data_IF_460871732365
#
_entry.id   IF_460871732365
#
_cell.length_a   1.000
_cell.length_b   1.000
_cell.length_c   1.000
_cell.angle_alpha   90.00
_cell.angle_beta   90.00
_cell.angle_gamma   90.00
#
_symmetry.space_group_name_H-M   'P 1'
#
loop_
_entity.id
_entity.type
_entity.pdbx_description
1 polymer ?
#
# COMPACT_ATOMS: atom_id res chain seq x y z
N UNK A 1 2.59 6.27 13.66
CA UNK A 1 2.16 5.63 12.00
C UNK A 1 1.27 6.28 11.44
N UNK A 2 1.68 6.41 10.03
CA UNK A 2 0.78 7.40 9.07
C UNK A 2 0.32 6.73 7.80
N UNK A 3 -0.41 6.71 6.96
CA UNK A 3 -0.98 5.89 5.92
C UNK A 3 -1.84 6.89 4.83
N UNK A 4 -1.65 6.90 3.47
CA UNK A 4 -2.56 7.80 3.17
C UNK A 4 -4.42 7.50 3.04
N UNK A 5 -4.21 5.51 3.50
CA UNK A 5 -5.80 6.02 3.47
C UNK A 5 -5.86 5.01 5.52
N UNK A 6 -5.00 4.56 5.44
CA UNK A 6 -4.74 4.26 7.20
C UNK A 6 -4.06 3.75 8.16
N UNK A 7 -3.65 4.51 9.06
CA UNK A 7 -2.62 4.38 10.01
C UNK A 7 -1.99 3.21 10.35
N UNK A 8 -2.78 2.38 11.16
CA UNK A 8 -2.66 0.99 11.61
C UNK A 8 -3.94 0.11 10.73
N UNK A 9 -3.83 -0.86 9.76
CA UNK A 9 -4.48 -1.77 9.99
C UNK A 9 -4.54 -3.38 10.97
N UNK A 10 -5.52 -3.52 12.11
CA UNK A 10 -4.81 -4.84 13.02
C UNK A 10 -5.82 -6.03 12.49
N UNK A 11 -6.34 -6.67 11.62
CA UNK A 11 -6.85 -7.43 10.46
C UNK A 11 -7.81 -7.24 9.90
N UNK A 12 -7.85 -6.09 9.50
CA UNK A 12 -8.43 -5.78 8.15
C UNK A 12 -8.24 -5.94 6.61
N UNK A 13 -9.57 -5.50 6.22
CA UNK A 13 -8.87 -5.38 4.41
C UNK A 13 -8.83 -3.89 3.87
N UNK A 14 -7.65 -3.96 3.42
CA UNK A 14 -7.94 -2.30 3.08
C UNK A 14 -7.75 -2.80 1.22
N UNK A 15 -8.24 -2.74 0.22
CA UNK A 15 -8.35 -3.27 -0.68
C UNK A 15 -9.29 -2.26 -1.77
N UNK A 16 -8.37 -2.02 -3.40
CA UNK A 16 -9.45 -1.36 -4.24
C UNK A 16 -9.15 0.27 -3.93
N UNK A 17 -8.10 0.83 -2.92
CA UNK A 17 -7.87 2.26 -2.88
C UNK A 17 -6.81 2.88 -3.42
N UNK A 18 -6.86 4.55 -3.45
CA UNK A 18 -5.82 5.02 -4.38
C UNK A 18 -5.42 6.13 -3.17
N UNK A 19 -4.13 7.00 -3.08
CA UNK A 19 -3.72 7.79 -2.10
C UNK A 19 -2.92 8.61 -3.07
N UNK A 20 -3.20 10.56 -2.68
CA UNK A 20 -2.31 11.23 -4.15
C UNK A 20 -2.25 12.10 -2.13
N UNK A 21 -0.93 12.99 -2.91
CA UNK A 21 -0.44 13.93 -1.89
C UNK A 21 0.65 13.51 -1.18
N UNK A 22 0.96 13.97 -0.38
CA UNK A 22 2.48 14.38 0.71
C UNK A 22 1.89 14.01 2.33
N UNK A 23 2.56 12.91 2.89
CA UNK A 23 2.61 12.20 3.96
C UNK A 23 3.87 13.07 4.45
N UNK A 24 3.79 13.72 5.76
CA UNK A 24 5.29 14.42 6.52
C UNK A 24 5.01 14.04 7.72
N UNK A 25 6.45 13.17 8.32
CA UNK A 25 6.11 12.93 9.85
C UNK A 25 6.92 13.91 10.45
N UNK A 26 7.22 14.86 11.45
CA UNK A 26 7.82 15.71 12.12
C UNK A 26 8.70 15.09 13.35
N UNK A 27 9.71 15.98 13.20
CA UNK A 27 10.33 15.49 14.17
C UNK A 27 10.19 15.90 15.54
N UNK A 28 11.16 15.00 16.92
CA UNK A 28 10.33 14.86 18.13
C UNK A 28 9.33 13.45 18.19
N UNK A 29 9.02 13.03 16.81
CA UNK A 29 8.67 11.25 17.36
C UNK A 29 10.19 10.07 17.52
N UNK A 30 10.35 9.49 18.28
CA UNK A 30 11.35 8.65 17.94
C UNK A 30 11.93 7.72 16.89
N UNK A 31 10.61 7.28 16.13
CA UNK A 31 10.52 6.80 14.78
C UNK A 31 9.20 6.82 13.87
N UNK A 32 8.90 6.73 12.59
CA UNK A 32 7.86 7.44 11.72
C UNK A 32 7.93 6.12 10.91
N UNK A 33 6.72 5.46 11.29
CA UNK A 33 6.45 4.36 10.17
C UNK A 33 5.40 4.94 9.17
N UNK A 34 5.82 5.41 8.19
CA UNK A 34 4.69 5.76 6.84
C UNK A 34 4.56 4.67 5.67
N UNK A 35 3.48 4.96 5.01
CA UNK A 35 3.29 4.45 4.05
C UNK A 35 2.15 5.30 2.74
N UNK A 36 1.90 4.88 1.61
CA UNK A 36 1.77 5.66 1.11
C UNK A 36 -0.44 4.84 1.22
N UNK A 37 -0.26 4.08 1.10
CA UNK A 37 -1.76 3.56 1.83
C UNK A 37 -1.55 3.37 3.15
N UNK A 38 -0.86 2.31 3.71
CA UNK A 38 -1.13 2.23 5.49
C UNK A 38 0.00 2.47 5.73
N UNK A 39 0.36 2.82 7.28
CA UNK A 39 1.69 2.89 8.32
C UNK A 39 1.77 1.72 8.33
N UNK A 40 0.90 0.68 9.44
CA UNK A 40 1.42 0.02 9.81
C UNK A 40 0.04 -1.46 8.58
N UNK A 41 0.45 -2.57 8.44
CA UNK A 41 -0.41 -3.90 7.87
C UNK A 41 0.14 -4.99 8.41
N UNK A 42 -1.41 -5.27 9.15
CA UNK A 42 -1.39 -6.59 9.40
C UNK A 42 -2.72 -7.90 9.21
N UNK A 43 -3.10 -7.07 8.26
CA UNK A 43 -4.55 -7.66 7.77
C UNK A 43 -4.18 -7.49 6.05
N UNK A 44 -5.17 -7.35 5.11
CA UNK A 44 -4.98 -7.73 4.23
C UNK A 44 -4.65 -6.36 3.41
N UNK A 45 -4.07 -5.98 2.42
CA UNK A 45 -3.71 -5.04 1.39
C UNK A 45 -3.42 -5.44 -0.05
N UNK A 46 -4.93 -5.65 -0.67
CA UNK A 46 -4.97 -5.82 -2.27
C UNK A 46 -5.73 -4.61 -3.59
N UNK A 47 -4.41 -4.68 -3.98
CA UNK A 47 -5.15 -4.04 -5.20
C UNK A 47 -5.16 -2.41 -5.51
N UNK A 48 -4.23 -2.12 -4.98
CA UNK A 48 -4.24 -0.58 -3.79
C UNK A 48 -3.04 0.25 -4.78
N UNK A 49 -2.98 1.89 -5.10
CA UNK A 49 -1.69 2.52 -5.29
C UNK A 49 -1.88 3.68 -4.68
N UNK A 50 -0.43 4.42 -4.81
CA UNK A 50 0.18 5.12 -4.28
C UNK A 50 0.68 6.53 -4.40
N UNK A 51 0.20 7.36 -5.03
CA UNK A 51 1.20 8.21 -5.74
C UNK A 51 1.49 9.21 -4.72
N UNK A 52 1.95 9.20 -3.60
CA UNK A 52 2.65 9.99 -2.46
C UNK A 52 3.50 10.47 -2.19
N UNK A 53 4.22 11.35 -2.12
CA UNK A 53 5.72 11.98 -1.23
C UNK A 53 5.96 11.90 0.05
N UNK A 54 6.57 10.95 0.78
CA UNK A 54 6.55 10.32 1.85
C UNK A 54 7.78 11.02 2.18
N UNK A 55 7.88 11.74 3.63
CA UNK A 55 8.82 12.64 4.22
C UNK A 55 8.74 12.11 5.61
N UNK A 56 9.65 11.90 5.99
CA UNK A 56 10.26 11.55 7.35
C UNK A 56 11.26 12.68 7.76
N UNK A 57 11.17 13.75 8.96
CA UNK A 57 12.17 14.41 9.69
C UNK A 57 12.85 13.26 10.25
N UNK A 58 12.61 12.36 10.66
CA UNK A 58 13.63 11.26 11.62
C UNK A 58 14.67 10.45 10.56
N UNK A 59 15.78 10.31 11.18
CA UNK A 59 16.51 9.46 10.64
C UNK A 59 16.03 7.58 10.75
N UNK A 60 15.04 7.70 11.47
CA UNK A 60 14.81 6.34 11.80
C UNK A 60 13.41 6.30 11.96
N UNK A 61 12.98 4.97 10.66
CA UNK A 61 11.75 4.81 10.47
C UNK A 61 11.48 3.77 9.55
N UNK A 62 10.11 3.36 9.40
CA UNK A 62 9.62 2.80 8.14
C UNK A 62 8.92 2.95 7.10
N UNK A 63 9.67 3.84 5.92
CA UNK A 63 8.83 4.32 4.71
C UNK A 63 8.57 2.98 3.63
N UNK A 64 7.60 3.10 3.36
CA UNK A 64 6.95 2.46 1.81
C UNK A 64 5.92 3.43 1.41
N UNK A 65 6.38 2.69 -0.52
CA UNK A 65 5.34 3.32 -0.85
C UNK A 65 3.69 3.00 -1.36
N UNK A 66 3.45 1.81 -0.44
CA UNK A 66 2.26 1.70 0.00
C UNK A 66 2.39 0.94 1.66
N UNK A 67 3.27 0.29 2.16
CA UNK A 67 3.38 0.09 3.35
C UNK A 67 4.62 0.58 4.41
N UNK A 68 4.47 1.29 5.04
CA UNK A 68 5.91 1.53 6.11
C UNK A 68 5.98 0.12 6.68
N UNK A 69 5.24 -0.36 7.58
CA UNK A 69 5.84 -1.78 7.90
C UNK A 69 4.69 -2.74 7.71
N UNK A 70 5.27 -3.87 6.67
CA UNK A 70 4.02 -5.30 7.12
C UNK A 70 4.63 -6.68 8.36
N UNK A 71 3.41 -6.20 9.55
CA UNK A 71 3.87 -7.32 9.99
C UNK A 71 3.59 -8.80 9.59
N UNK A 72 4.28 -9.89 10.57
CA UNK A 72 4.66 -11.23 10.39
C UNK A 72 3.19 -12.09 9.27
N UNK A 73 2.33 -11.36 10.12
CA UNK A 73 0.88 -12.31 9.48
C UNK A 73 0.27 -11.10 8.46
N UNK A 74 0.94 -9.91 7.84
CA UNK A 74 0.16 -8.54 7.16
C UNK A 74 0.27 -9.53 5.46
N UNK A 75 -0.60 -9.02 4.85
CA UNK A 75 -0.41 -9.64 3.42
C UNK A 75 -0.62 -8.32 2.21
N UNK A 76 0.20 -8.43 1.72
CA UNK A 76 -0.25 -7.19 0.68
C UNK A 76 0.36 -7.89 -0.53
N UNK A 77 -0.87 -7.82 -1.57
CA UNK A 77 -1.35 -8.40 -2.98
C UNK A 77 -1.53 -7.22 -3.79
N UNK A 78 -0.69 -6.94 -4.89
CA UNK A 78 -1.00 -5.78 -6.20
C UNK A 78 -0.81 -4.35 -5.46
N UNK A 79 -0.02 -4.06 -5.29
CA UNK A 79 0.59 -3.00 -4.79
C UNK A 79 1.20 -2.28 -5.16
N UNK A 80 0.77 -1.04 -5.93
CA UNK A 80 1.61 -0.11 -6.90
C UNK A 80 2.08 1.08 -6.29
N UNK A 81 3.03 1.46 -6.85
CA UNK A 81 3.15 3.09 -6.06
C UNK A 81 4.54 4.53 -7.39
N UNK A 82 4.11 4.77 -6.57
CA UNK A 82 4.92 6.05 -8.08
C UNK A 82 6.36 6.22 -7.07
N UNK A 83 6.92 5.63 -7.86
CA UNK A 83 8.35 5.06 -7.88
C UNK A 83 9.35 6.72 -7.84
N UNK A 84 8.61 7.78 -8.27
CA UNK A 84 9.40 8.78 -9.01
C UNK A 84 8.93 10.26 -7.90
N UNK A 85 7.97 9.53 -6.87
CA UNK A 85 8.23 10.33 -5.69
C UNK A 85 8.47 10.47 -4.46
N UNK A 86 8.95 11.47 -4.14
CA UNK A 86 10.46 11.21 -2.92
C UNK A 86 9.67 10.69 -1.64
N UNK A 87 11.13 9.52 -1.18
CA UNK A 87 10.61 8.97 0.04
C UNK A 87 11.84 9.59 0.81
N UNK A 88 11.70 9.99 1.74
CA UNK A 88 13.15 10.72 2.49
C UNK A 88 12.54 10.26 4.34
N UNK A 89 14.03 9.65 4.63
CA UNK A 89 14.48 9.45 5.82
C UNK A 89 15.39 10.38 6.32
N UNK A 90 15.14 11.59 7.64
CA UNK A 90 16.02 12.45 8.04
C UNK A 90 16.52 13.11 6.65
N UNK A 91 17.99 13.79 6.68
CA UNK A 91 18.53 14.23 5.55
C UNK A 91 18.48 13.82 4.15
N UNK A 92 18.51 12.39 4.33
CA UNK A 92 18.54 11.45 2.78
C UNK A 92 17.42 11.07 2.27
N UNK A 93 17.51 11.45 1.18
CA UNK A 93 16.50 10.64 0.06
C UNK A 93 16.97 9.42 -0.06
N UNK A 94 16.08 8.27 -0.19
CA UNK A 94 16.31 6.81 -0.31
C UNK A 94 16.29 6.61 -1.77
N UNK A 95 17.38 6.41 -2.49
CA UNK A 95 17.40 6.48 -3.79
C UNK A 95 16.89 5.04 -4.19
N UNK A 96 16.35 4.12 -3.92
CA UNK A 96 15.35 3.25 -4.06
C UNK A 96 14.18 2.66 -3.58
N UNK A 97 13.36 3.45 -3.85
CA UNK A 97 12.20 3.55 -3.45
C UNK A 97 11.30 2.18 -3.23
N UNK A 98 10.92 1.86 -1.82
CA UNK A 98 10.25 0.97 -1.96
C UNK A 98 8.78 0.73 -1.90
N UNK A 99 8.29 -0.69 -1.96
CA UNK A 99 6.93 -0.49 -1.72
C UNK A 99 6.78 -1.02 -0.19
N UNK A 100 7.42 -1.62 0.46
CA UNK A 100 7.01 -1.84 1.88
C UNK A 100 8.74 -1.10 2.75
N UNK A 101 8.60 -0.46 3.88
CA UNK A 101 9.62 0.09 4.48
C UNK A 101 10.52 -1.38 5.04
N UNK A 102 9.22 -2.03 5.85
CA UNK A 102 10.11 -2.91 6.64
C UNK A 102 8.78 -4.28 6.45
N UNK A 103 9.64 -5.53 6.20
CA UNK A 103 8.64 -6.68 6.34
C UNK A 103 9.31 -7.46 7.04
N UNK A 104 8.53 -7.24 8.27
CA UNK A 104 8.86 -7.99 9.69
C UNK A 104 8.48 -9.66 9.97
N UNK A 105 9.82 -10.40 9.98
CA UNK A 105 9.07 -11.36 10.61
C UNK A 105 9.50 -12.21 11.99
N UNK A 106 8.60 -12.80 12.61
CA UNK A 106 8.49 -13.12 13.47
C UNK A 106 8.12 -14.73 13.85
N UNK A 107 8.64 -15.04 14.73
CA UNK A 107 8.29 -16.88 15.19
C UNK A 107 8.27 -17.43 13.26
N UNK A 108 9.55 -17.20 12.96
CA UNK A 108 9.70 -18.04 11.31
C UNK A 108 8.28 -17.50 10.24
N UNK A 109 7.13 -16.83 10.67
CA UNK A 109 6.62 -16.46 9.83
C UNK A 109 6.64 -15.01 9.49
N UNK A 110 7.31 -14.55 7.98
CA UNK A 110 7.21 -13.33 7.45
C UNK A 110 5.86 -12.66 6.65
N UNK A 111 5.80 -11.47 6.85
CA UNK A 111 4.86 -10.91 6.36
C UNK A 111 4.68 -10.91 4.74
N UNK A 112 3.70 -11.26 3.91
CA UNK A 112 3.59 -11.77 2.51
C UNK A 112 3.12 -10.54 1.87
N UNK A 113 4.60 -10.80 0.94
CA UNK A 113 4.30 -9.43 -0.30
C UNK A 113 4.64 -10.10 -1.69
N UNK A 114 3.75 -9.74 -2.41
CA UNK A 114 3.47 -9.97 -3.67
C UNK A 114 2.76 -9.38 -4.64
N UNK A 115 3.40 -9.35 -6.33
CA UNK A 115 3.07 -8.30 -7.29
C UNK A 115 2.69 -7.20 -6.44
N UNK A 116 3.87 -6.40 -6.19
CA UNK A 116 4.00 -5.38 -5.90
C UNK A 116 4.94 -4.59 -6.59
N UNK A 117 4.81 -3.04 -7.48
CA UNK A 117 5.74 -2.77 -8.10
C UNK A 117 5.72 -1.37 -8.16
N UNK A 118 6.99 -0.49 -8.21
CA UNK A 118 7.43 1.05 -8.39
C UNK A 118 6.87 1.26 -9.99
N UNK A 119 6.31 2.15 -10.28
CA UNK A 119 5.43 2.38 -11.36
C UNK A 119 6.28 3.86 -11.55
N UNK A 120 6.20 4.82 -12.75
CA UNK A 120 6.55 5.84 -13.10
C UNK A 120 4.99 6.47 -13.52
N UNK A 121 5.13 7.79 -12.83
CA UNK A 121 3.94 9.04 -13.05
C UNK A 121 2.80 8.65 -14.42
N UNK A 122 3.73 8.31 -15.49
CA UNK A 122 3.26 8.20 -17.20
C UNK A 122 2.70 6.31 -16.84
N UNK A 123 3.08 5.93 -16.42
CA UNK A 123 2.46 4.43 -16.46
C UNK A 123 1.93 4.46 -15.27
N UNK A 124 1.44 4.98 -13.99
CA UNK A 124 0.04 4.84 -13.64
C UNK A 124 -1.08 5.65 -13.64
N UNK A 125 -1.01 6.57 -15.41
CA UNK A 125 -2.16 7.26 -16.14
C UNK A 125 -2.60 6.46 -16.85
N UNK A 126 -1.92 5.59 -17.42
CA UNK A 126 -2.01 4.59 -18.53
C UNK A 126 -3.15 3.86 -18.98
N UNK A 127 -4.29 3.65 -19.37
CA UNK A 127 -5.06 2.55 -19.66
C UNK A 127 -4.67 0.86 -18.95
N UNK A 128 -3.40 0.71 -19.70
CA UNK A 128 -3.22 -0.79 -19.16
C UNK A 128 -3.16 -0.75 -17.71
N UNK A 129 -2.57 0.48 -17.33
CA UNK A 129 -2.72 0.21 -15.86
C UNK A 129 -4.02 0.23 -14.97
N UNK A 130 -5.33 1.14 -15.39
CA UNK A 130 -6.40 1.17 -15.50
C UNK A 130 -7.35 -0.61 -15.74
N UNK A 131 -6.82 -1.00 -16.77
CA UNK A 131 -7.42 -2.55 -17.34
C UNK A 131 -6.88 -3.70 -15.91
N UNK A 132 -5.35 -3.31 -15.67
CA UNK A 132 -4.30 -3.93 -14.69
C UNK A 132 -5.18 -4.07 -13.47
N UNK A 133 -5.67 -3.27 -12.61
CA UNK A 133 -6.29 -2.72 -11.49
C UNK A 133 -7.89 -3.38 -11.47
N UNK A 134 -8.56 -3.42 -12.76
CA UNK A 134 -9.70 -3.50 -12.97
C UNK A 134 -9.60 -5.46 -13.13
N UNK A 135 -8.80 -5.43 -13.72
CA UNK A 135 -8.55 -7.29 -13.72
C UNK A 135 -7.91 -7.76 -12.12
N UNK A 136 -7.25 -7.21 -11.39
CA UNK A 136 -6.88 -7.87 -10.24
C UNK A 136 -7.49 -7.61 -9.14
N UNK A 137 -9.03 -7.02 -9.00
CA UNK A 137 -9.74 -6.99 -8.35
C UNK A 137 -10.66 -8.05 -8.60
N UNK A 138 -11.12 -8.96 -9.79
CA UNK A 138 -12.11 -9.89 -9.81
C UNK A 138 -11.33 -11.32 -10.22
N UNK A 139 -9.87 -11.25 -10.38
CA UNK A 139 -9.32 -12.81 -11.10
C UNK A 139 -8.52 -13.59 -10.02
N UNK A 140 -7.89 -12.62 -9.05
CA UNK A 140 -7.11 -12.62 -8.32
C UNK A 140 -7.91 -13.87 -7.09
N UNK A 141 -7.17 -14.80 -7.43
CA UNK A 141 -7.41 -15.93 -6.44
C UNK A 141 -6.87 -16.29 -4.71
N UNK A 142 -6.25 -15.76 -4.56
CA UNK A 142 -5.18 -15.13 -2.96
C UNK A 142 -6.09 -13.91 -3.25
N UNK A 143 -5.93 -12.55 -3.27
CA UNK A 143 -6.96 -11.88 -2.66
C UNK A 143 -8.13 -12.19 -2.68
N UNK A 144 -9.03 -13.19 -3.16
CA UNK A 144 -10.37 -13.42 -3.15
C UNK A 144 -10.78 -14.37 -2.08
N UNK A 145 -9.31 -15.11 -1.99
CA UNK A 145 -8.92 -16.25 -0.08
C UNK A 145 -8.36 -15.26 0.99
N UNK A 146 -7.78 -14.25 0.93
CA UNK A 146 -7.22 -13.40 2.03
C UNK A 146 -8.70 -12.88 2.22
N UNK A 147 -9.54 -12.01 1.36
CA UNK A 147 -10.61 -10.81 1.53
C UNK A 147 -11.64 -12.61 2.44
N UNK A 148 -12.29 -13.56 1.60
CA UNK A 148 -12.98 -14.81 2.48
C UNK A 148 -12.02 -15.03 4.32
N UNK A 149 -11.09 -14.93 4.23
CA UNK A 149 -10.39 -15.54 5.49
C UNK A 149 -10.96 -14.58 6.28
N UNK A 150 -10.40 -13.36 5.51
CA UNK A 150 -10.98 -12.37 7.16
C UNK A 150 -11.89 -11.46 7.39
N UNK A 151 -13.02 -12.20 6.45
CA UNK A 151 -14.64 -11.29 6.52
C UNK A 151 -15.77 -12.72 6.51
N UNK A 152 -15.87 -13.56 7.45
CA UNK A 152 -16.64 -14.06 7.23
C UNK A 152 -18.27 -13.47 7.20
N UNK A 153 -18.45 -12.17 7.63
CA UNK A 153 -19.89 -11.59 7.53
C UNK A 153 -19.88 -11.01 6.63
N UNK A 154 -19.43 -10.40 5.83
CA UNK A 154 -19.05 -9.51 5.00
C UNK A 154 -19.02 -10.08 3.42
N UNK A 155 -18.76 -11.38 3.54
CA UNK A 155 -18.31 -12.21 1.90
C UNK A 155 -19.76 -11.80 0.96
N UNK A 156 -21.01 -11.57 1.43
CA UNK A 156 -21.82 -11.09 0.73
C UNK A 156 -21.55 -9.87 -0.48
N UNK A 157 -21.33 -8.64 0.45
CA UNK A 157 -20.76 -7.25 0.17
C UNK A 157 -19.40 -7.01 -0.54
N UNK A 158 -18.62 -8.23 -0.73
CA UNK A 158 -17.37 -8.01 -1.36
C UNK A 158 -17.73 -8.67 -3.12
N UNK A 159 -18.68 -9.86 -2.94
CA UNK A 159 -18.87 -10.73 -4.05
C UNK A 159 -19.44 -9.50 -4.89
N UNK A 160 -20.35 -8.66 -4.83
CA UNK A 160 -21.36 -8.07 -5.12
C UNK A 160 -20.81 -6.63 -6.27
N UNK A 161 -19.92 -6.19 -5.34
CA UNK A 161 -19.39 -4.62 -5.46
C UNK A 161 -18.17 -4.75 -6.58
N UNK A 162 -18.40 -5.36 -7.41
CA UNK A 162 -17.48 -4.78 -8.70
C UNK A 162 -17.10 -3.47 -8.99
N UNK A 163 -15.54 -2.94 -8.55
CA UNK A 163 -15.10 -1.51 -9.04
C UNK A 163 -15.03 -1.65 -10.35
N UNK A 164 -15.58 -0.86 -11.43
CA UNK A 164 -14.78 -0.85 -12.30
C UNK A 164 -14.60 0.65 -12.38
N UNK A 165 -13.13 0.98 -13.09
CA UNK A 165 -12.84 1.95 -12.95
C UNK A 165 -13.18 2.48 -14.76
N UNK A 166 -14.36 3.00 -15.15
CA UNK A 166 -14.38 3.53 -16.11
C UNK A 166 -13.68 4.53 -16.95
N UNK A 167 -13.62 5.38 -16.18
CA UNK A 167 -12.14 6.61 -16.64
C UNK A 167 -11.20 6.80 -15.25
N UNK A 168 -10.29 7.48 -15.76
CA UNK A 168 -8.80 7.68 -15.30
C UNK A 168 -8.24 8.84 -15.64
N UNK A 169 -8.23 10.04 -14.78
CA UNK A 169 -8.11 11.29 -14.72
C UNK A 169 -6.93 11.68 -13.98
N UNK A 170 -5.54 11.34 -13.46
CA UNK A 170 -4.90 11.99 -12.87
C UNK A 170 -5.18 13.55 -12.81
N UNK A 171 -5.86 14.49 -12.49
CA UNK A 171 -5.68 15.80 -12.71
C UNK A 171 -4.21 16.02 -12.19
N UNK A 172 -3.62 16.75 -13.21
CA UNK A 172 -2.34 17.49 -12.94
C UNK A 172 -1.77 18.38 -12.14
#
# INVERSE_FOLDING_TARGET
LAGGIVGQDGFAIVANNYARGSIYAEAGVNSATIGGIAGMQAGVAGNNYADVKLVSKNATGDIGGITGRNTAIGTIIYGYFNKEQEQRSGNSVIAEPKAVGENVTMLGNTGVVKETAGMTAAELRSEAFRDLLNDNQCEDKELRTALAQGISDFDIVVREAKLTIDSWVLDG
#
